data_IF_892373731973
#
_entry.id   IF_892373731973
#
_cell.length_a   1.000
_cell.length_b   1.000
_cell.length_c   1.000
_cell.angle_alpha   90.00
_cell.angle_beta   90.00
_cell.angle_gamma   90.00
#
_symmetry.space_group_name_H-M   'P 1'
#
loop_
_entity.id
_entity.type
_entity.pdbx_description
1 polymer ?
#
# COMPACT_ATOMS: atom_id res chain seq x y z
N UNK A 1 -23.90 57.02 29.18
CA UNK A 1 -24.09 55.96 30.19
C UNK A 1 -23.69 55.16 28.42
N UNK A 2 -22.57 55.84 28.21
CA UNK A 2 -21.42 54.81 26.86
C UNK A 2 -21.14 53.77 26.86
N UNK A 3 -21.90 52.66 26.24
CA UNK A 3 -21.55 51.42 26.00
C UNK A 3 -19.80 51.25 25.67
N UNK A 4 -18.93 51.11 26.45
CA UNK A 4 -17.08 51.12 26.31
C UNK A 4 -16.79 49.76 26.35
N UNK A 5 -17.70 49.08 26.74
CA UNK A 5 -16.82 47.58 27.57
C UNK A 5 -17.18 46.31 26.02
N UNK A 6 -17.51 46.72 24.54
CA UNK A 6 -17.89 45.27 23.68
C UNK A 6 -16.96 45.10 22.80
N UNK A 7 -15.71 46.19 22.36
CA UNK A 7 -14.67 46.13 21.37
C UNK A 7 -13.57 44.95 22.23
N UNK A 8 -13.29 45.28 23.48
CA UNK A 8 -12.34 45.26 24.05
C UNK A 8 -12.48 42.82 24.15
N UNK A 9 -13.94 42.61 23.96
CA UNK A 9 -14.24 41.37 23.85
C UNK A 9 -14.07 40.85 22.63
N UNK A 10 -14.21 41.51 21.71
CA UNK A 10 -14.08 41.21 20.42
C UNK A 10 -12.78 40.65 19.94
N UNK A 11 -11.69 41.54 20.36
CA UNK A 11 -10.47 40.79 20.42
C UNK A 11 -9.91 39.40 20.91
N UNK A 12 -10.66 38.88 21.87
CA UNK A 12 -10.15 37.66 22.36
C UNK A 12 -10.39 36.64 20.95
N UNK A 13 -11.82 36.77 20.51
CA UNK A 13 -12.48 35.97 19.63
C UNK A 13 -11.66 35.98 18.32
N UNK A 14 -10.79 37.10 18.50
CA UNK A 14 -9.77 37.44 16.80
C UNK A 14 -8.51 36.64 17.24
N UNK A 15 -8.09 36.36 18.45
CA UNK A 15 -7.02 35.45 18.72
C UNK A 15 -6.89 34.46 18.13
N UNK A 16 -7.12 33.77 16.89
CA UNK A 16 -7.21 32.76 16.05
C UNK A 16 -5.70 32.02 16.35
N UNK A 17 -5.78 31.39 17.28
CA UNK A 17 -4.33 30.32 17.32
C UNK A 17 -3.84 29.50 16.31
N UNK A 18 -2.75 30.30 15.82
CA UNK A 18 -2.09 29.76 14.34
C UNK A 18 -1.66 28.43 14.95
N UNK A 19 -2.49 27.16 14.48
CA UNK A 19 -2.09 25.65 14.41
C UNK A 19 -0.57 25.99 14.52
N UNK A 20 0.37 25.98 14.69
CA UNK A 20 1.63 25.48 14.37
C UNK A 20 1.67 24.25 13.91
N UNK A 21 1.35 23.57 12.43
CA UNK A 21 1.90 22.63 12.10
C UNK A 21 3.26 22.34 12.02
N UNK A 22 3.65 21.37 13.14
CA UNK A 22 5.00 20.92 13.26
C UNK A 22 4.83 20.10 12.01
N UNK A 23 6.08 20.26 10.59
CA UNK A 23 6.61 19.12 9.92
C UNK A 23 7.07 18.06 10.46
N UNK A 24 6.30 17.02 10.65
CA UNK A 24 7.09 15.93 10.96
C UNK A 24 8.27 15.73 10.23
N UNK A 25 9.69 15.82 10.18
CA UNK A 25 10.46 14.84 9.47
C UNK A 25 10.28 13.37 8.86
N UNK A 26 10.43 13.66 7.96
CA UNK A 26 9.88 12.40 7.14
C UNK A 26 11.10 11.28 7.58
N UNK A 27 10.56 10.30 7.60
CA UNK A 27 11.86 9.01 7.77
C UNK A 27 12.18 8.73 6.50
N UNK A 28 13.40 7.87 6.07
CA UNK A 28 14.13 7.27 4.61
C UNK A 28 13.00 5.92 4.79
N UNK A 29 12.33 6.27 3.26
CA UNK A 29 11.92 5.18 3.54
C UNK A 29 12.67 4.39 1.86
N UNK A 30 12.12 3.23 2.01
CA UNK A 30 12.15 2.21 -0.02
C UNK A 30 10.75 1.91 0.25
N UNK A 31 10.37 2.20 -1.26
CA UNK A 31 9.10 2.36 -1.64
C UNK A 31 9.26 1.04 -2.95
N UNK A 32 8.53 0.42 -3.34
CA UNK A 32 8.96 -0.71 -4.45
C UNK A 32 7.18 -0.25 -5.39
N UNK A 33 7.29 -0.07 -6.39
CA UNK A 33 6.46 -0.04 -7.32
C UNK A 33 6.04 -0.94 -8.91
N UNK A 34 5.12 -1.20 -9.36
CA UNK A 34 5.32 -1.72 -10.13
C UNK A 34 4.37 -1.25 -11.37
N UNK A 35 5.33 -0.68 -12.43
CA UNK A 35 5.12 -0.10 -13.71
C UNK A 35 5.14 -0.34 -14.74
N UNK A 36 4.07 -0.87 -15.45
CA UNK A 36 4.06 -1.27 -17.18
C UNK A 36 5.10 -0.50 -18.07
N UNK A 37 5.91 -1.09 -18.23
CA UNK A 37 7.23 -0.51 -18.99
C UNK A 37 7.03 -1.60 -20.29
N UNK A 38 7.17 -1.13 -21.31
CA UNK A 38 7.47 -1.46 -22.66
C UNK A 38 8.57 -1.60 -23.61
N UNK A 39 8.92 -0.32 -23.28
CA UNK A 39 10.29 0.42 -23.82
C UNK A 39 11.36 1.08 -23.18
N UNK A 40 12.39 1.33 -24.09
CA UNK A 40 13.58 1.78 -22.94
C UNK A 40 13.28 3.78 -22.74
N UNK A 41 12.31 3.87 -23.63
CA UNK A 41 11.85 5.24 -23.46
C UNK A 41 11.10 5.50 -22.65
N UNK A 42 10.31 4.31 -21.95
CA UNK A 42 9.37 4.37 -20.98
C UNK A 42 10.09 4.35 -19.54
N UNK A 43 11.01 3.36 -19.65
CA UNK A 43 11.75 3.29 -18.17
C UNK A 43 12.71 4.72 -18.14
N UNK A 44 13.36 5.58 -19.16
CA UNK A 44 13.49 6.52 -18.87
C UNK A 44 12.91 7.76 -18.43
N UNK A 45 11.66 7.81 -19.07
CA UNK A 45 10.48 8.57 -18.40
C UNK A 45 9.89 8.57 -17.17
N UNK A 46 9.72 7.24 -16.64
CA UNK A 46 9.98 6.96 -15.25
C UNK A 46 11.14 7.56 -14.70
N UNK A 47 12.29 7.14 -14.86
CA UNK A 47 13.17 7.36 -14.05
C UNK A 47 13.29 8.64 -13.98
N UNK A 48 13.49 9.87 -15.10
CA UNK A 48 13.57 11.25 -15.05
C UNK A 48 12.19 11.71 -13.78
N UNK A 49 11.37 11.32 -14.31
CA UNK A 49 9.92 11.67 -13.59
C UNK A 49 10.35 11.26 -11.93
N UNK A 50 10.55 10.70 -11.36
CA UNK A 50 10.72 9.90 -9.98
C UNK A 50 12.43 10.64 -9.86
N UNK A 51 12.99 10.63 -10.57
CA UNK A 51 14.12 11.23 -9.85
C UNK A 51 13.75 13.41 -9.53
N UNK A 52 13.27 13.89 -10.44
CA UNK A 52 13.43 14.38 -10.07
C UNK A 52 12.19 15.53 -8.78
N UNK A 53 11.73 14.03 -8.12
CA UNK A 53 11.08 14.39 -7.18
C UNK A 53 12.00 15.06 -5.74
N UNK A 54 11.11 16.05 -5.09
CA UNK A 54 11.97 16.29 -4.00
C UNK A 54 12.07 15.17 -2.17
N UNK A 55 13.30 14.74 -2.46
CA UNK A 55 13.68 14.36 -1.10
C UNK A 55 14.02 12.96 -1.85
N UNK A 56 13.95 11.98 -2.88
CA UNK A 56 14.54 10.89 -3.66
C UNK A 56 16.20 10.95 -3.66
N UNK A 57 16.67 10.16 -3.20
CA UNK A 57 18.14 9.72 -3.05
C UNK A 57 18.52 8.74 -4.29
N UNK A 58 17.91 7.58 -4.42
CA UNK A 58 18.74 6.73 -5.19
C UNK A 58 16.91 5.73 -6.04
N UNK A 59 16.97 5.76 -7.19
CA UNK A 59 16.25 4.87 -7.90
C UNK A 59 16.81 3.87 -8.64
N UNK A 60 16.06 2.65 -8.65
CA UNK A 60 16.45 1.63 -9.10
C UNK A 60 15.27 0.90 -10.17
N UNK A 61 15.43 1.03 -11.13
CA UNK A 61 14.50 0.22 -12.41
C UNK A 61 14.59 -1.21 -12.65
N UNK A 62 14.24 -2.36 -12.88
CA UNK A 62 14.09 -3.53 -13.19
C UNK A 62 13.15 -3.38 -14.08
N UNK A 63 13.37 -3.57 -15.53
CA UNK A 63 12.24 -3.85 -16.65
C UNK A 63 12.12 -4.80 -16.28
N UNK A 64 12.84 -5.71 -16.42
CA UNK A 64 12.63 -7.55 -16.37
C UNK A 64 10.88 -7.85 -15.50
N UNK A 65 10.97 -6.93 -14.39
CA UNK A 65 9.97 -7.12 -13.20
C UNK A 65 8.88 -6.26 -13.45
N UNK A 66 9.19 -5.43 -14.59
CA UNK A 66 8.46 -4.00 -14.04
C UNK A 66 8.23 -3.61 -12.92
N UNK A 67 9.42 -3.32 -12.33
CA UNK A 67 9.64 -2.79 -10.79
C UNK A 67 10.74 -1.57 -10.82
N UNK A 68 9.96 -0.42 -9.76
CA UNK A 68 10.66 0.46 -9.31
C UNK A 68 11.01 0.64 -7.96
N UNK A 69 12.20 0.76 -7.15
CA UNK A 69 12.03 1.00 -5.92
C UNK A 69 13.45 2.23 -6.05
N UNK A 70 11.86 2.89 -4.89
CA UNK A 70 12.99 4.52 -4.54
C UNK A 70 13.04 4.36 -3.83
N UNK A 71 14.11 5.20 -3.04
CA UNK A 71 14.57 5.18 -1.64
C UNK A 71 14.93 6.62 -1.43
N UNK A 72 14.08 7.12 -0.38
CA UNK A 72 14.65 8.55 0.12
C UNK A 72 13.24 9.03 0.73
N UNK A 73 13.70 10.08 1.39
CA UNK A 73 12.58 10.97 2.15
C UNK A 73 11.27 11.34 1.92
N UNK A 74 10.59 10.11 1.17
CA UNK A 74 9.44 10.46 0.15
C UNK A 74 8.32 9.54 0.76
N UNK A 75 6.98 9.95 0.69
CA UNK A 75 5.90 9.11 1.11
C UNK A 75 5.47 8.16 -0.10
N UNK A 76 5.06 7.28 0.44
CA UNK A 76 4.59 6.09 -1.00
C UNK A 76 3.27 6.58 -2.00
N UNK A 77 2.62 7.36 -1.49
CA UNK A 77 1.20 7.67 -1.86
C UNK A 77 1.90 8.90 -3.01
N UNK A 78 2.96 9.92 -2.83
CA UNK A 78 3.35 11.02 -3.03
C UNK A 78 4.15 10.31 -4.70
N UNK A 79 4.77 9.01 -4.65
CA UNK A 79 5.53 8.72 -5.70
C UNK A 79 4.39 7.72 -6.37
N UNK A 80 3.68 7.56 -5.85
CA UNK A 80 2.83 6.62 -6.58
C UNK A 80 1.93 7.95 -7.69
N UNK A 81 1.75 8.96 -7.12
CA UNK A 81 0.84 10.05 -7.65
C UNK A 81 1.92 10.65 -9.23
N UNK A 82 2.73 10.69 -8.57
CA UNK A 82 3.86 11.05 -9.54
C UNK A 82 4.28 9.90 -10.48
N UNK A 83 4.59 8.52 -9.99
CA UNK A 83 4.73 7.66 -11.31
C UNK A 83 3.38 7.38 -12.24
N UNK A 84 1.73 7.68 -11.92
CA UNK A 84 0.53 7.78 -12.32
C UNK A 84 0.64 9.00 -13.40
N UNK A 85 1.49 10.46 -13.28
CA UNK A 85 1.25 11.09 -13.77
C UNK A 85 2.18 10.78 -15.26
N UNK A 86 2.95 9.93 -15.27
CA UNK A 86 3.77 9.58 -16.63
C UNK A 86 2.98 8.88 -17.13
N UNK A 87 1.95 8.47 -17.19
CA UNK A 87 0.59 8.42 -18.18
C UNK A 87 0.88 6.45 -18.17
N UNK A 88 1.37 6.21 -17.17
CA UNK A 88 1.59 4.75 -17.08
C UNK A 88 0.34 4.13 -15.62
N UNK A 89 0.40 2.72 -15.91
CA UNK A 89 -0.30 1.88 -14.87
C UNK A 89 0.48 1.69 -13.50
N UNK A 90 0.36 2.69 -12.67
CA UNK A 90 1.29 2.05 -11.58
C UNK A 90 0.54 2.09 -10.56
N UNK A 91 1.01 0.71 -9.71
CA UNK A 91 0.20 0.26 -8.41
C UNK A 91 1.68 0.19 -7.36
N UNK A 92 1.40 0.17 -6.23
CA UNK A 92 2.02 -0.34 -4.70
C UNK A 92 2.76 -1.82 -4.86
N UNK A 93 4.20 -1.81 -4.91
CA UNK A 93 4.47 -3.48 -4.69
C UNK A 93 4.78 -3.67 -3.63
N UNK A 94 4.69 -4.43 -2.69
CA UNK A 94 4.21 -5.93 -3.12
C UNK A 94 2.79 -6.04 -3.14
N UNK A 95 2.38 -4.81 -2.34
CA UNK A 95 0.70 -4.88 -1.66
C UNK A 95 0.21 -4.44 -2.71
N UNK A 96 -1.15 -5.56 -2.35
CA UNK A 96 -2.49 -5.25 -3.04
C UNK A 96 -3.87 -5.24 -2.80
N UNK A 97 -4.45 -4.52 -2.70
CA UNK A 97 -5.97 -3.65 -1.68
C UNK A 97 -6.78 -4.90 -1.28
N UNK A 98 -6.87 -4.96 0.21
CA UNK A 98 -7.43 -5.90 0.60
C UNK A 98 -8.14 -6.87 0.40
N UNK A 99 -9.73 -6.16 -0.88
CA UNK A 99 -10.73 -6.63 -1.26
C UNK A 99 -9.95 -7.62 -2.96
N UNK A 100 -9.03 -7.86 -2.85
CA UNK A 100 -8.21 -8.71 -3.99
C UNK A 100 -8.00 -10.06 -3.26
N UNK A 101 -7.35 -10.20 -2.13
CA UNK A 101 -6.91 -11.11 -1.29
C UNK A 101 -8.22 -11.85 -0.65
N UNK A 102 -8.38 -13.34 -0.83
CA UNK A 102 -8.95 -14.08 -0.39
C UNK A 102 -8.76 -14.01 1.13
N UNK A 103 -7.61 -14.40 1.80
CA UNK A 103 -7.52 -14.17 3.20
C UNK A 103 -6.62 -13.16 3.48
N UNK A 104 -7.24 -12.02 3.81
CA UNK A 104 -6.37 -10.83 3.85
C UNK A 104 -5.56 -10.65 5.23
N UNK A 105 -6.32 -11.78 6.05
CA UNK A 105 -5.63 -12.10 7.24
C UNK A 105 -4.49 -13.12 8.10
N UNK A 106 -4.40 -14.01 7.03
CA UNK A 106 -3.75 -14.70 7.14
C UNK A 106 -2.42 -13.95 7.64
N UNK A 107 -1.29 -14.86 8.60
CA UNK A 107 -0.24 -14.20 9.59
C UNK A 107 0.88 -14.00 8.29
N UNK A 108 0.73 -14.61 6.79
CA UNK A 108 1.83 -14.18 5.91
C UNK A 108 1.63 -12.74 5.32
N UNK A 109 0.25 -12.80 5.21
CA UNK A 109 -0.11 -11.60 4.96
C UNK A 109 -0.27 -9.69 5.41
N UNK A 110 -0.38 -10.04 6.29
CA UNK A 110 -0.31 -8.70 7.61
C UNK A 110 0.94 -8.20 7.49
N UNK A 111 1.36 -7.13 7.20
CA UNK A 111 2.64 -6.14 7.26
C UNK A 111 2.62 -4.93 8.06
N UNK A 112 3.19 -4.62 9.20
CA UNK A 112 2.92 -3.19 9.78
C UNK A 112 3.91 -2.21 8.82
N UNK A 113 4.39 -2.61 7.80
CA UNK A 113 4.83 -1.38 6.97
C UNK A 113 3.78 -1.07 5.97
N UNK A 114 2.63 -1.72 5.82
CA UNK A 114 1.84 -2.02 4.52
C UNK A 114 0.77 -0.50 4.87
N UNK A 115 0.50 0.64 4.01
CA UNK A 115 -0.22 1.29 3.90
C UNK A 115 -1.61 0.66 4.54
N UNK A 116 -2.36 1.48 5.18
CA UNK A 116 -3.95 1.71 5.43
C UNK A 116 -4.89 0.65 4.61
N UNK A 117 -5.44 -0.44 4.28
CA UNK A 117 -6.19 -1.65 3.56
C UNK A 117 -5.55 -1.81 2.39
N UNK A 118 -4.20 -2.08 2.45
CA UNK A 118 -2.86 -2.45 1.85
C UNK A 118 -2.34 -3.80 2.67
N UNK A 119 -2.24 -4.77 1.87
CA UNK A 119 -1.64 -6.42 2.46
C UNK A 119 -0.75 -6.63 1.26
N UNK A 120 0.17 -7.34 1.92
CA UNK A 120 1.41 -8.15 1.40
C UNK A 120 0.35 -9.08 0.21
N UNK A 121 0.90 -8.91 -0.82
CA UNK A 121 0.70 -9.76 -2.17
C UNK A 121 1.32 -10.98 -2.20
N UNK A 122 0.75 -12.04 -0.90
CA UNK A 122 1.06 -13.81 -1.06
C UNK A 122 0.41 -14.01 -1.66
N UNK A 123 0.93 -13.97 -3.45
CA UNK A 123 0.77 -15.26 -4.51
C UNK A 123 0.95 -16.74 -3.70
N UNK A 124 0.27 -17.52 -3.75
CA UNK A 124 0.16 -18.70 -3.38
C UNK A 124 1.24 -19.78 -4.13
N UNK A 125 2.09 -19.41 -3.72
CA UNK A 125 3.53 -20.08 -4.34
C UNK A 125 4.43 -21.14 -3.47
N UNK A 126 3.45 -21.86 -2.58
CA UNK A 126 4.29 -22.69 -1.46
C UNK A 126 2.73 -23.27 -1.65
N UNK A 127 2.23 -24.51 -1.99
CA UNK A 127 2.71 -25.89 -2.61
C UNK A 127 1.39 -26.46 -3.88
N UNK A 128 2.33 -26.15 -5.01
CA UNK A 128 1.56 -27.69 -6.26
C UNK A 128 1.80 -28.76 -5.22
N UNK A 129 0.85 -29.31 -4.79
CA UNK A 129 0.60 -31.07 -4.70
C UNK A 129 -1.29 -30.70 -4.53
N UNK A 130 -1.60 -30.12 -4.69
CA UNK A 130 -3.59 -30.45 -4.38
C UNK A 130 -4.30 -29.64 -5.47
N UNK A 131 -3.83 -28.88 -6.20
CA UNK A 131 -4.68 -28.43 -7.23
C UNK A 131 -5.63 -29.68 -8.25
N UNK A 132 -5.89 -30.78 -7.52
CA UNK A 132 -7.09 -31.60 -7.99
C UNK A 132 -7.83 -31.98 -6.59
N UNK A 133 -8.11 -31.38 -5.56
CA UNK A 133 -9.31 -31.52 -5.02
C UNK A 133 -9.77 -30.17 -4.76
N UNK A 134 -10.81 -29.31 -5.21
CA UNK A 134 -12.39 -29.52 -5.26
C UNK A 134 -13.12 -29.43 -3.46
N UNK A 135 -12.92 -28.38 -2.97
CA UNK A 135 -13.61 -27.93 -2.05
C UNK A 135 -13.47 -29.10 -1.15
N UNK A 136 -12.36 -28.95 -0.16
CA UNK A 136 -12.24 -29.56 1.27
C UNK A 136 -11.41 -28.80 2.28
N UNK A 137 -12.11 -27.74 3.39
CA UNK A 137 -11.94 -27.19 4.41
C UNK A 137 -11.77 -28.67 5.32
N UNK A 138 -10.45 -28.76 5.68
CA UNK A 138 -10.52 -29.34 6.63
C UNK A 138 -11.46 -30.34 7.94
N UNK A 139 -12.53 -29.12 7.78
CA UNK A 139 -14.12 -29.27 8.95
C UNK A 139 -14.81 -30.15 7.61
N UNK A 140 -15.10 -29.57 6.45
CA UNK A 140 -16.21 -30.01 5.32
C UNK A 140 -16.02 -31.81 5.30
N UNK A 141 -14.66 -31.96 5.59
CA UNK A 141 -14.00 -33.60 5.24
C UNK A 141 -15.03 -34.54 6.23
N UNK A 142 -14.51 -33.59 7.41
CA UNK A 142 -15.46 -34.50 8.91
C UNK A 142 -17.07 -34.49 8.58
N UNK A 143 -17.56 -34.24 8.06
CA UNK A 143 -18.90 -34.47 7.61
C UNK A 143 -19.68 -35.43 5.96
N UNK A 144 -18.50 -35.57 5.06
CA UNK A 144 -19.11 -36.58 3.92
C UNK A 144 -19.37 -37.71 4.26
N UNK A 145 -20.63 -37.99 3.97
CA UNK A 145 -21.54 -38.99 3.72
C UNK A 145 -20.94 -39.89 2.96
N UNK A 146 -20.30 -39.70 1.93
CA UNK A 146 -20.12 -40.66 0.79
C UNK A 146 -18.23 -41.53 0.87
N UNK A 147 -17.79 -40.62 2.08
CA UNK A 147 -16.75 -41.54 2.60
C UNK A 147 -16.72 -42.17 3.92
N UNK A 148 -17.03 -43.45 3.61
CA UNK A 148 -16.78 -44.49 4.65
C UNK A 148 -16.43 -44.62 5.94
N UNK A 149 -14.99 -43.88 5.35
CA UNK A 149 -13.68 -43.84 6.69
C UNK A 149 -14.11 -42.23 7.19
N UNK A 150 -14.64 -41.29 7.18
CA UNK A 150 -14.99 -40.19 7.47
C UNK A 150 -15.65 -39.73 8.62
N UNK A 151 -16.42 -40.76 9.49
CA UNK A 151 -17.12 -41.14 10.81
C UNK A 151 -16.33 -40.90 11.70
N UNK A 152 -15.28 -40.11 12.15
CA UNK A 152 -14.72 -40.28 13.41
C UNK A 152 -14.72 -39.32 14.85
N UNK A 153 -16.30 -39.26 15.04
CA UNK A 153 -16.56 -38.57 15.65
C UNK A 153 -17.28 -38.84 16.19
N UNK A 154 -16.93 -39.57 17.60
CA UNK A 154 -17.43 -40.25 19.00
C UNK A 154 -18.10 -39.19 19.96
#
# INVERSE_FOLDING_TARGET
>A
MGVSGTLEYLSDLVGSGGHKHKKKKKQLQTVELKVRMDCDGCELKVKNAISSMSGVKKVEINRKQQRVTVTGYVDSNKVLKKAKSTGKKAEIWPYVPYNLVAQPYAVQAYDKKAPPGYVRNVENTVTTGTVTRSYDDPYTSMFSDDNPNACSIM
#
